data_IF_263110877226
#
_entry.id   IF_263110877226
#
_cell.length_a   1.000
_cell.length_b   1.000
_cell.length_c   1.000
_cell.angle_alpha   90.00
_cell.angle_beta   90.00
_cell.angle_gamma   90.00
#
_symmetry.space_group_name_H-M   'P 1'
#
loop_
_entity.id
_entity.type
_entity.pdbx_description
1 polymer ?
#
# COMPACT_ATOMS: atom_id res chain seq x y z
N UNK A 1 17.86 3.48 -7.19
CA UNK A 1 15.60 2.93 -6.70
C UNK A 1 16.23 3.86 -5.30
N UNK A 2 15.72 4.51 -4.01
CA UNK A 2 16.10 4.81 -2.75
C UNK A 2 14.62 4.14 -2.10
N UNK A 3 14.71 3.37 -1.16
CA UNK A 3 13.36 3.01 -0.66
C UNK A 3 13.29 3.50 0.47
N UNK A 4 11.70 3.78 1.21
CA UNK A 4 11.05 4.38 2.38
C UNK A 4 10.35 3.68 3.14
N UNK A 5 10.43 3.86 4.26
CA UNK A 5 10.07 3.08 5.56
C UNK A 5 8.81 3.93 5.79
N UNK A 6 7.81 3.88 6.06
CA UNK A 6 6.47 4.21 6.91
C UNK A 6 6.61 3.44 8.42
N UNK A 7 6.45 4.05 9.27
CA UNK A 7 6.38 3.75 10.59
C UNK A 7 4.71 4.18 10.77
N UNK A 8 4.30 3.40 11.45
CA UNK A 8 2.61 3.64 11.95
C UNK A 8 2.64 3.48 13.45
N UNK A 9 2.30 4.45 14.24
CA UNK A 9 2.09 3.95 15.85
C UNK A 9 0.74 4.83 16.16
N UNK A 10 0.44 3.99 17.22
CA UNK A 10 -1.09 4.57 18.18
C UNK A 10 -2.09 4.14 17.13
N UNK A 11 -3.69 4.04 17.77
CA UNK A 11 -4.79 3.51 17.19
C UNK A 11 -5.35 5.07 15.46
N UNK A 12 -4.89 6.29 16.18
CA UNK A 12 -5.34 6.97 14.38
C UNK A 12 -3.44 7.23 13.56
N UNK A 13 -2.65 6.68 14.35
CA UNK A 13 -1.61 6.55 13.11
C UNK A 13 -2.35 4.84 12.62
N UNK A 14 -3.11 3.89 12.81
CA UNK A 14 -3.12 2.94 12.10
C UNK A 14 -4.51 2.93 11.62
N UNK A 15 -5.00 3.73 11.63
CA UNK A 15 -6.78 4.07 11.10
C UNK A 15 -5.80 4.65 10.00
N UNK A 16 -5.16 5.85 9.76
CA UNK A 16 -4.82 6.81 8.72
C UNK A 16 -4.03 5.91 7.87
N UNK A 17 -2.87 5.04 8.46
CA UNK A 17 -1.93 3.91 7.77
C UNK A 17 -2.74 2.75 6.89
N UNK A 18 -3.49 2.51 7.16
CA UNK A 18 -4.90 1.66 6.29
C UNK A 18 -4.96 1.83 5.42
N UNK A 19 -5.73 3.00 5.40
CA UNK A 19 -6.31 3.93 4.50
C UNK A 19 -4.84 3.95 3.37
N UNK A 20 -4.17 4.87 3.89
CA UNK A 20 -3.39 5.59 3.15
C UNK A 20 -2.40 4.33 2.10
N UNK A 21 -2.35 2.68 2.95
CA UNK A 21 -1.90 1.87 1.85
C UNK A 21 -3.32 1.39 0.60
N UNK A 22 -4.10 1.23 1.23
CA UNK A 22 -5.59 0.73 0.28
C UNK A 22 -5.56 2.04 -0.92
N UNK A 23 -5.21 2.85 -0.45
CA UNK A 23 -5.24 3.82 -1.98
C UNK A 23 -4.00 3.34 -2.76
N UNK A 24 -2.87 3.19 -1.74
CA UNK A 24 -1.76 3.12 -2.67
C UNK A 24 -1.80 1.77 -3.32
N UNK A 25 -2.49 0.69 -2.92
CA UNK A 25 -1.97 -0.29 -3.16
C UNK A 25 -3.37 -0.38 -4.44
N UNK A 26 -4.63 0.22 -4.47
CA UNK A 26 -5.61 0.48 -5.17
C UNK A 26 -4.57 0.76 -7.25
N UNK A 27 -3.98 1.99 -6.60
CA UNK A 27 -3.54 2.82 -7.17
C UNK A 27 -2.08 2.25 -8.57
N UNK A 28 -1.86 0.45 -7.58
CA UNK A 28 -0.61 0.23 -8.50
C UNK A 28 -1.14 -1.31 -8.42
N UNK A 29 -2.90 -1.32 -8.70
CA UNK A 29 -2.84 -2.76 -8.86
C UNK A 29 -2.28 -3.95 -8.14
N UNK A 30 -2.34 -3.66 -6.82
CA UNK A 30 -2.26 -4.68 -6.02
C UNK A 30 -3.50 -5.06 -5.26
N UNK A 31 -3.63 -6.13 -5.58
CA UNK A 31 -4.88 -6.37 -4.41
C UNK A 31 -4.99 -6.99 -3.05
N UNK A 32 -5.77 -7.28 -2.24
CA UNK A 32 -5.40 -7.37 -0.61
C UNK A 32 -4.79 -8.61 -0.74
N UNK A 33 -4.70 -9.25 -1.24
CA UNK A 33 -3.55 -10.65 -1.02
C UNK A 33 -2.42 -10.43 -1.18
N UNK A 34 -1.95 -8.94 -1.84
CA UNK A 34 -0.47 -9.27 -2.11
C UNK A 34 -0.56 -8.87 -3.46
N UNK A 35 -1.35 -9.72 -4.38
CA UNK A 35 -1.65 -10.01 -5.85
C UNK A 35 -1.56 -9.02 -6.55
N UNK A 36 0.09 -8.51 -7.25
CA UNK A 36 -0.83 -7.77 -8.91
C UNK A 36 -1.43 -7.94 -9.61
N UNK A 37 -2.34 -7.25 -10.18
CA UNK A 37 -3.66 -7.59 -10.78
C UNK A 37 -3.35 -6.29 -12.36
N UNK A 38 -2.86 -5.80 -12.36
CA UNK A 38 -1.96 -5.22 -13.97
C UNK A 38 -1.50 -6.48 -15.27
N UNK A 39 -1.72 -5.28 -16.13
CA UNK A 39 -1.46 -5.72 -17.77
C UNK A 39 0.24 -5.50 -17.84
N UNK A 40 0.91 -5.53 -16.72
CA UNK A 40 2.41 -4.86 -17.09
C UNK A 40 3.31 -6.48 -17.62
N UNK A 41 3.27 -6.88 -18.26
CA UNK A 41 4.47 -7.63 -18.99
C UNK A 41 5.92 -8.14 -18.60
N UNK A 42 5.98 -7.23 -17.35
CA UNK A 42 7.43 -7.00 -16.74
C UNK A 42 8.00 -7.92 -15.86
#
# INVERSE_FOLDING_TARGET
MREIVCVQAGQCGNQIGSKFWEVISDEHGVDPTGTYQGDSDL
#
